data_IF_275633021852
#
_entry.id   IF_275633021852
#
_cell.length_a   1.000
_cell.length_b   1.000
_cell.length_c   1.000
_cell.angle_alpha   90.00
_cell.angle_beta   90.00
_cell.angle_gamma   90.00
#
_symmetry.space_group_name_H-M   'P 1'
#
loop_
_entity.id
_entity.type
_entity.pdbx_description
1 polymer ?
#
# COMPACT_ATOMS: atom_id res chain seq x y z
N UNK A 1 -1.93 -65.28 -26.97
CA UNK A 1 -0.77 -64.75 -26.19
C UNK A 1 -1.71 -63.13 -25.17
N UNK A 2 -2.31 -63.50 -24.45
CA UNK A 2 -3.19 -62.84 -23.45
C UNK A 2 -2.83 -62.13 -22.17
N UNK A 3 -2.35 -60.95 -21.62
CA UNK A 3 -2.85 -60.02 -20.55
C UNK A 3 -2.32 -58.75 -21.05
N UNK A 4 -2.99 -57.40 -20.18
CA UNK A 4 -3.17 -57.73 -19.14
C UNK A 4 -3.61 -55.90 -19.13
N UNK A 5 -5.48 -55.49 -18.95
CA UNK A 5 -5.72 -54.20 -19.08
C UNK A 5 -5.08 -53.67 -17.60
N UNK A 6 -4.42 -52.83 -17.11
CA UNK A 6 -4.88 -52.80 -15.25
C UNK A 6 -5.59 -51.36 -15.39
N UNK A 7 -6.79 -51.88 -14.70
CA UNK A 7 -7.64 -50.79 -14.26
C UNK A 7 -7.21 -49.63 -12.47
N UNK A 8 -7.29 -48.84 -13.08
CA UNK A 8 -6.98 -47.85 -11.75
C UNK A 8 -8.39 -47.62 -11.27
N UNK A 9 -8.91 -47.32 -9.50
CA UNK A 9 -10.23 -47.36 -9.54
C UNK A 9 -10.08 -45.69 -8.81
N UNK A 10 -11.65 -45.65 -9.20
CA UNK A 10 -11.78 -43.96 -8.88
C UNK A 10 -12.06 -44.20 -7.07
N UNK A 11 -11.58 -43.46 -6.57
CA UNK A 11 -12.15 -42.67 -5.25
C UNK A 11 -11.43 -41.33 -4.85
N UNK A 12 -12.50 -40.54 -3.92
CA UNK A 12 -13.39 -41.01 -3.88
C UNK A 12 -14.30 -38.89 -3.54
N UNK A 13 -15.01 -39.07 -3.46
CA UNK A 13 -16.02 -37.66 -3.17
C UNK A 13 -15.52 -37.34 -1.30
N UNK A 14 -15.37 -36.80 -1.21
CA UNK A 14 -15.47 -36.00 0.30
C UNK A 14 -15.94 -34.32 0.10
N UNK A 15 -17.62 -34.01 0.35
CA UNK A 15 -18.17 -33.22 0.94
C UNK A 15 -17.63 -33.02 1.76
N UNK A 16 -17.43 -30.99 2.13
CA UNK A 16 -17.10 -30.64 3.53
C UNK A 16 -17.93 -29.31 3.24
N UNK A 17 -19.17 -29.72 4.09
CA UNK A 17 -20.54 -28.67 4.29
C UNK A 17 -19.73 -28.03 5.91
N UNK A 18 -19.70 -27.02 5.95
CA UNK A 18 -19.53 -26.68 7.48
C UNK A 18 -20.10 -24.90 7.26
N UNK A 19 -21.13 -24.86 8.26
CA UNK A 19 -21.66 -23.64 9.03
C UNK A 19 -21.58 -22.47 8.42
N UNK A 20 -22.46 -21.79 8.03
CA UNK A 20 -23.20 -20.39 7.45
C UNK A 20 -23.15 -20.34 9.59
N UNK A 21 -22.71 -18.91 9.63
CA UNK A 21 -22.86 -18.67 10.76
C UNK A 21 -23.78 -16.83 10.43
N UNK A 22 -24.83 -17.02 10.57
CA UNK A 22 -25.54 -15.56 10.77
C UNK A 22 -25.46 -15.40 11.94
N UNK A 23 -24.86 -13.76 12.09
CA UNK A 23 -24.52 -13.20 13.43
C UNK A 23 -25.67 -11.69 12.66
N UNK A 24 -26.21 -11.18 14.07
CA UNK A 24 -27.59 -10.51 14.30
C UNK A 24 -27.38 -8.80 13.61
N UNK A 25 -28.20 -8.58 13.31
CA UNK A 25 -28.60 -6.85 13.54
C UNK A 25 -28.36 -6.47 14.78
N UNK A 26 -27.91 -5.15 14.69
CA UNK A 26 -28.32 -4.37 15.65
C UNK A 26 -27.13 -3.34 16.47
N UNK A 27 -27.58 -2.01 15.95
CA UNK A 27 -27.53 -0.69 16.50
C UNK A 27 -27.22 0.33 15.94
N UNK A 28 -28.00 0.91 15.56
CA UNK A 28 -28.31 2.39 14.58
C UNK A 28 -28.65 3.23 15.77
N UNK A 29 -27.31 3.72 16.49
CA UNK A 29 -27.38 4.99 17.17
C UNK A 29 -27.41 6.28 16.18
N UNK A 30 -28.46 6.97 16.21
CA UNK A 30 -28.51 8.11 16.06
C UNK A 30 -27.99 9.48 16.53
N UNK A 31 -26.84 9.90 16.39
CA UNK A 31 -25.83 11.16 16.97
C UNK A 31 -27.24 12.25 16.21
N UNK A 32 -27.98 12.97 16.88
CA UNK A 32 -28.55 14.25 16.88
C UNK A 32 -27.29 15.38 17.58
N UNK A 33 -26.97 15.72 16.56
CA UNK A 33 -25.82 16.88 17.06
C UNK A 33 -26.53 18.41 16.81
N UNK A 34 -26.99 19.14 18.34
CA UNK A 34 -27.27 20.50 17.57
C UNK A 34 -26.51 21.52 17.34
N UNK A 35 -26.88 21.77 15.71
CA UNK A 35 -25.97 23.39 15.27
C UNK A 35 -26.13 24.95 16.12
N UNK A 36 -24.77 24.51 16.92
CA UNK A 36 -24.54 26.09 17.81
C UNK A 36 -23.64 27.01 16.64
N UNK A 37 -24.74 27.93 16.34
CA UNK A 37 -23.86 29.02 15.40
C UNK A 37 -23.58 30.29 17.03
N UNK A 38 -22.47 30.34 17.05
CA UNK A 38 -22.15 31.66 17.90
C UNK A 38 -20.83 31.82 18.38
N UNK A 39 -19.92 32.56 16.96
CA UNK A 39 -18.97 33.00 17.83
C UNK A 39 -18.88 33.97 17.48
N UNK A 40 -18.79 35.14 17.61
CA UNK A 40 -18.55 36.64 17.13
C UNK A 40 -16.84 36.69 17.19
N UNK A 41 -16.38 37.70 16.29
CA UNK A 41 -14.87 37.83 16.08
C UNK A 41 -14.68 39.40 18.09
N UNK A 42 -13.75 39.20 18.48
CA UNK A 42 -12.82 40.39 18.01
C UNK A 42 -11.54 40.23 17.81
N UNK A 43 -10.64 41.30 17.28
CA UNK A 43 -9.13 41.56 16.96
C UNK A 43 -8.43 41.71 18.08
N UNK A 44 -7.20 41.11 18.17
CA UNK A 44 -6.08 42.08 18.58
C UNK A 44 -5.04 41.91 18.42
N UNK A 45 -3.54 42.20 18.31
CA UNK A 45 -2.25 43.01 17.65
C UNK A 45 -1.41 41.86 18.62
N UNK A 46 -0.18 41.27 17.99
CA UNK A 46 0.52 41.13 18.98
C UNK A 46 2.03 40.29 17.93
N UNK A 47 2.84 41.58 17.45
CA UNK A 47 3.60 41.34 17.22
C UNK A 47 4.61 40.08 16.41
N UNK A 48 5.66 40.57 15.39
CA UNK A 48 6.34 39.99 14.69
C UNK A 48 8.16 39.03 15.09
N UNK A 49 7.75 37.84 15.45
CA UNK A 49 9.29 36.94 15.59
C UNK A 49 8.38 35.27 15.80
N UNK A 50 8.57 34.87 14.14
CA UNK A 50 9.18 33.60 13.87
C UNK A 50 8.80 33.54 12.31
N UNK A 51 9.19 34.71 11.24
CA UNK A 51 9.44 34.56 10.14
C UNK A 51 10.76 34.15 9.82
N UNK A 52 11.34 33.27 10.33
CA UNK A 52 12.60 32.72 10.17
C UNK A 52 12.20 31.16 10.17
N UNK A 53 11.22 30.65 10.20
CA UNK A 53 11.18 28.89 9.98
C UNK A 53 10.74 28.89 7.98
N UNK A 54 10.43 29.77 7.75
CA UNK A 54 10.39 29.54 5.84
C UNK A 54 11.68 30.08 4.82
N UNK A 55 12.15 29.70 5.09
CA UNK A 55 13.48 29.76 4.25
C UNK A 55 14.27 28.37 3.34
N UNK A 56 13.98 27.62 3.64
CA UNK A 56 14.33 26.04 2.40
C UNK A 56 13.04 26.12 1.16
N UNK A 57 12.80 27.36 0.54
CA UNK A 57 12.85 27.05 -1.07
C UNK A 57 13.94 26.76 -1.53
N UNK A 58 14.46 25.51 -1.01
CA UNK A 58 15.51 24.84 -2.23
C UNK A 58 14.90 25.04 -4.21
N UNK A 59 15.16 24.59 -4.51
CA UNK A 59 14.91 23.87 -6.01
C UNK A 59 13.88 23.03 -5.87
N UNK A 60 12.89 23.13 -7.22
CA UNK A 60 12.41 21.81 -7.04
C UNK A 60 12.90 20.08 -6.42
N UNK A 61 12.59 19.69 -5.43
CA UNK A 61 13.59 18.57 -4.87
C UNK A 61 13.14 17.61 -6.46
N UNK A 62 13.73 17.12 -6.88
CA UNK A 62 13.30 15.55 -7.65
C UNK A 62 12.44 15.08 -6.63
N UNK A 63 10.85 14.73 -7.03
CA UNK A 63 10.07 14.05 -6.20
C UNK A 63 10.64 12.83 -5.85
N UNK A 64 11.12 12.29 -6.86
CA UNK A 64 11.42 10.99 -6.46
C UNK A 64 12.95 10.61 -6.34
N UNK A 65 14.10 12.18 -5.79
CA UNK A 65 15.12 11.79 -5.01
C UNK A 65 15.27 10.71 -3.93
N UNK A 66 16.37 10.22 -3.39
CA UNK A 66 16.54 9.71 -2.39
C UNK A 66 16.12 10.01 -1.31
N UNK A 67 15.20 9.31 -0.29
CA UNK A 67 14.58 9.99 0.99
C UNK A 67 15.77 10.10 1.82
N UNK A 68 15.44 11.06 2.87
CA UNK A 68 16.67 11.06 3.76
C UNK A 68 16.36 11.30 5.27
N UNK A 69 16.34 10.32 6.43
CA UNK A 69 15.56 10.45 7.67
C UNK A 69 15.86 11.73 8.10
N UNK A 70 14.25 13.16 8.59
CA UNK A 70 14.89 13.79 9.38
C UNK A 70 15.39 13.52 10.48
N UNK A 71 16.57 14.20 11.00
CA UNK A 71 17.14 14.52 12.22
C UNK A 71 16.42 13.76 13.52
N UNK A 72 16.84 13.25 14.30
CA UNK A 72 15.62 12.42 15.38
C UNK A 72 15.13 11.43 14.72
N UNK A 73 15.06 10.79 13.88
CA UNK A 73 14.26 10.08 13.12
C UNK A 73 14.34 8.72 14.30
N UNK A 74 13.73 7.86 14.14
CA UNK A 74 13.41 6.40 14.98
C UNK A 74 14.29 5.07 14.27
N UNK A 75 14.68 4.65 14.69
CA UNK A 75 15.58 3.51 14.35
C UNK A 75 14.36 2.60 13.47
N UNK A 76 13.48 2.34 13.25
CA UNK A 76 11.94 2.14 12.45
C UNK A 76 12.06 2.99 10.86
N UNK A 77 11.63 4.25 11.47
CA UNK A 77 11.21 4.95 10.36
C UNK A 77 12.96 5.17 9.39
N UNK A 78 14.39 5.35 9.72
CA UNK A 78 15.61 4.97 9.37
C UNK A 78 15.34 3.84 8.33
N UNK A 79 15.06 2.61 8.72
CA UNK A 79 15.16 0.91 8.41
C UNK A 79 13.69 1.08 6.98
N UNK A 80 12.62 2.07 7.45
CA UNK A 80 11.48 1.81 6.74
C UNK A 80 12.19 2.67 4.89
N UNK A 81 12.86 3.32 5.45
CA UNK A 81 13.13 4.48 4.26
C UNK A 81 13.93 3.58 3.95
N UNK A 82 15.19 2.73 4.18
CA UNK A 82 16.39 2.03 3.79
C UNK A 82 15.74 0.93 2.93
N UNK A 83 14.11 0.63 3.85
CA UNK A 83 13.44 -0.73 2.68
C UNK A 83 12.85 0.06 1.31
N UNK A 84 12.42 1.37 1.34
CA UNK A 84 12.04 1.60 0.58
C UNK A 84 12.52 2.44 -0.86
N UNK A 85 14.00 3.04 -0.60
CA UNK A 85 15.19 2.84 -1.49
C UNK A 85 15.96 1.50 -1.93
N UNK A 86 15.95 1.08 -1.46
CA UNK A 86 16.31 -0.80 -2.06
C UNK A 86 15.54 -1.28 -3.26
N UNK A 87 14.50 -1.23 -3.41
CA UNK A 87 13.60 -0.93 -4.31
C UNK A 87 13.30 0.08 -5.16
N UNK A 88 13.93 1.45 -5.03
CA UNK A 88 13.03 2.67 -5.53
C UNK A 88 13.76 2.76 -7.37
N UNK A 89 15.23 2.69 -7.33
CA UNK A 89 15.12 2.05 -8.69
C UNK A 89 14.58 1.30 -9.83
N UNK A 90 13.89 -0.29 -9.05
CA UNK A 90 13.14 -0.59 -10.24
C UNK A 90 11.84 -0.29 -10.27
N UNK A 91 11.37 0.39 -9.04
CA UNK A 91 10.53 1.00 -9.00
C UNK A 91 10.04 2.36 -10.37
N UNK A 92 11.23 2.85 -10.39
CA UNK A 92 11.17 4.62 -11.41
C UNK A 92 11.25 3.08 -12.77
N UNK A 93 12.07 2.48 -13.13
CA UNK A 93 12.53 1.74 -13.98
C UNK A 93 11.47 0.65 -14.55
N UNK A 94 10.50 0.64 -13.75
CA UNK A 94 8.86 0.17 -14.18
C UNK A 94 8.37 1.08 -14.50
N UNK A 95 7.80 2.06 -13.53
CA UNK A 95 6.99 3.09 -14.24
C UNK A 95 7.52 3.61 -15.22
N UNK A 96 8.71 4.01 -15.66
CA UNK A 96 9.24 4.67 -17.42
C UNK A 96 8.57 3.78 -18.26
N UNK A 97 8.68 2.25 -18.10
CA UNK A 97 8.26 1.22 -19.14
C UNK A 97 7.30 1.52 -19.49
N UNK A 98 6.23 1.04 -18.60
CA UNK A 98 5.05 1.47 -18.27
C UNK A 98 4.07 2.59 -18.95
N UNK A 99 4.91 4.07 -19.09
CA UNK A 99 4.80 4.90 -19.64
C UNK A 99 5.16 4.79 -21.32
N UNK A 100 6.67 4.51 -21.33
CA UNK A 100 7.29 4.49 -23.10
C UNK A 100 5.87 3.68 -23.55
N UNK A 101 5.22 2.83 -23.41
CA UNK A 101 4.49 1.85 -23.53
C UNK A 101 2.31 2.18 -23.38
N UNK A 102 2.38 3.89 -23.68
CA UNK A 102 1.38 4.16 -23.53
C UNK A 102 0.69 3.88 -22.43
N UNK A 103 1.06 3.66 -20.86
CA UNK A 103 0.18 3.04 -20.10
C UNK A 103 -0.63 1.98 -20.50
N UNK A 104 -0.17 1.22 -20.94
CA UNK A 104 -0.66 -0.49 -21.56
C UNK A 104 0.16 -1.31 -20.11
N UNK A 105 -0.24 -2.35 -20.01
CA UNK A 105 0.39 -3.26 -19.08
C UNK A 105 0.82 -4.81 -19.80
N UNK A 106 1.54 -5.25 -19.65
CA UNK A 106 2.31 -6.34 -20.13
C UNK A 106 2.39 -7.63 -19.19
N UNK A 107 2.29 -8.70 -19.17
CA UNK A 107 2.70 -9.95 -18.21
C UNK A 107 4.03 -9.28 -17.53
N UNK A 108 4.94 -9.12 -18.22
CA UNK A 108 5.96 -8.77 -17.92
C UNK A 108 6.40 -7.53 -16.98
N UNK A 109 5.42 -6.79 -17.05
CA UNK A 109 5.25 -5.73 -16.25
C UNK A 109 4.58 -6.01 -14.90
N UNK A 110 3.81 -6.87 -14.83
CA UNK A 110 3.08 -7.56 -13.49
C UNK A 110 3.83 -8.37 -12.61
N UNK A 111 4.54 -9.39 -13.99
CA UNK A 111 5.67 -10.20 -12.86
C UNK A 111 7.24 -9.35 -12.41
N UNK A 112 6.85 -7.96 -13.15
CA UNK A 112 8.27 -7.05 -12.82
C UNK A 112 7.80 -6.48 -10.94
N UNK A 113 6.42 -6.41 -11.13
CA UNK A 113 5.94 -5.19 -9.80
C UNK A 113 5.56 -6.22 -8.90
N UNK A 114 5.37 -7.72 -9.05
CA UNK A 114 5.44 -8.95 -7.76
C UNK A 114 6.70 -8.74 -7.99
N UNK A 115 7.71 -9.13 -8.23
CA UNK A 115 9.17 -8.91 -7.53
C UNK A 115 10.27 -8.02 -7.17
N UNK A 116 9.33 -7.33 -7.48
CA UNK A 116 9.74 -5.20 -6.61
C UNK A 116 9.31 -5.35 -5.37
N UNK A 117 7.91 -5.72 -5.32
CA UNK A 117 7.11 -6.08 -3.76
C UNK A 117 7.06 -6.78 -3.26
N UNK A 118 7.83 -7.99 -3.59
CA UNK A 118 8.22 -9.36 -2.70
C UNK A 118 9.32 -8.74 -1.93
N UNK A 119 10.31 -8.58 -2.20
CA UNK A 119 11.57 -7.94 -1.92
C UNK A 119 11.15 -6.84 -0.60
N UNK A 120 10.34 -5.97 -1.25
CA UNK A 120 9.75 -4.53 -0.32
C UNK A 120 9.41 -5.21 0.91
N UNK A 121 8.94 -6.15 0.91
CA UNK A 121 7.43 -6.76 2.00
C UNK A 121 8.55 -8.05 2.83
N UNK A 122 10.17 -8.26 2.27
CA UNK A 122 10.43 -9.09 3.26
C UNK A 122 11.57 -8.01 4.15
N UNK A 123 11.79 -6.82 3.23
CA UNK A 123 12.96 -5.85 4.09
C UNK A 123 11.49 -5.50 5.36
N UNK A 124 10.45 -4.97 4.88
CA UNK A 124 9.65 -4.62 5.78
C UNK A 124 8.91 -5.24 7.07
N UNK A 125 9.23 -6.83 7.11
CA UNK A 125 9.04 -7.87 8.11
C UNK A 125 10.03 -7.90 8.92
N UNK A 126 11.41 -7.80 8.63
CA UNK A 126 12.43 -6.80 9.24
C UNK A 126 12.47 -6.23 10.13
N UNK A 127 11.78 -5.42 10.02
CA UNK A 127 11.81 -3.72 10.62
C UNK A 127 11.10 -4.03 11.80
N UNK A 128 12.05 -4.01 13.02
CA UNK A 128 11.01 -3.96 14.51
C UNK A 128 10.73 -2.44 14.60
N UNK A 129 9.23 -2.65 14.31
CA UNK A 129 8.36 -1.34 14.97
C UNK A 129 8.17 -1.44 16.23
N UNK A 130 8.22 -0.19 17.01
CA UNK A 130 6.93 0.27 18.18
C UNK A 130 6.07 -0.02 18.40
N UNK A 131 5.29 -0.57 19.40
CA UNK A 131 4.45 -0.79 19.74
C UNK A 131 2.86 0.06 19.48
N UNK A 132 3.28 1.30 19.11
CA UNK A 132 2.44 2.19 19.10
C UNK A 132 2.55 2.54 17.41
N UNK A 133 3.52 1.86 16.21
CA UNK A 133 3.37 2.05 15.93
C UNK A 133 2.86 0.86 14.69
N UNK A 134 2.87 -0.04 15.52
CA UNK A 134 2.88 -1.79 15.27
C UNK A 134 1.52 -1.89 14.19
N UNK A 135 0.14 -1.29 14.44
CA UNK A 135 -1.20 -1.54 13.87
C UNK A 135 -1.13 -0.89 12.61
N UNK A 136 -0.28 0.13 12.29
CA UNK A 136 -0.30 0.83 10.99
C UNK A 136 0.90 -0.01 9.93
N UNK A 137 1.72 -0.30 10.32
CA UNK A 137 2.28 -1.65 10.06
C UNK A 137 2.12 -2.40 9.73
N UNK A 138 1.41 -3.35 10.47
CA UNK A 138 0.81 -4.58 10.32
C UNK A 138 -0.63 -4.48 8.89
N UNK A 139 -1.54 -2.97 9.20
CA UNK A 139 -2.32 -2.39 7.87
C UNK A 139 -1.38 -2.81 6.70
N UNK A 140 -0.51 -1.57 7.08
CA UNK A 140 0.53 -1.89 5.31
C UNK A 140 0.50 -2.63 4.92
N UNK A 141 1.31 -3.81 5.85
CA UNK A 141 1.88 -5.29 5.26
C UNK A 141 0.43 -5.88 4.26
N UNK A 142 -0.40 -5.63 4.98
CA UNK A 142 -1.75 -6.28 4.84
C UNK A 142 -2.52 -6.06 3.16
N UNK A 143 -2.26 -4.81 3.35
CA UNK A 143 -2.48 -4.06 2.14
C UNK A 143 -1.86 -4.19 0.77
N UNK A 144 -0.34 -4.39 0.95
CA UNK A 144 1.06 -4.17 0.71
C UNK A 144 0.29 -6.25 -0.04
N UNK A 145 -0.01 -7.65 0.62
CA UNK A 145 -0.33 -8.62 0.64
C UNK A 145 -1.70 -8.60 -0.55
N UNK A 146 -2.70 -8.15 -0.11
CA UNK A 146 -3.44 -7.82 -1.00
C UNK A 146 -3.32 -7.36 -2.57
N UNK A 147 -2.73 -6.31 -2.75
CA UNK A 147 -2.22 -6.43 -4.05
C UNK A 147 -1.47 -6.79 -4.66
N UNK A 148 -0.41 -7.16 -3.93
CA UNK A 148 0.63 -8.23 -4.36
C UNK A 148 -0.05 -9.91 -5.14
N UNK A 149 -1.53 -10.12 -4.79
CA UNK A 149 -2.17 -11.26 -4.81
C UNK A 149 -3.12 -11.17 -5.91
N UNK A 150 -3.69 -10.07 -6.04
CA UNK A 150 -4.31 -9.07 -7.14
C UNK A 150 -3.43 -9.15 -8.34
N UNK A 151 -2.38 -8.74 -8.63
CA UNK A 151 -1.26 -8.90 -9.32
C UNK A 151 -0.65 -9.99 -9.85
N UNK A 152 -0.66 -10.80 -9.19
CA UNK A 152 0.07 -12.27 -9.07
C UNK A 152 -1.89 -13.17 -10.08
N UNK A 153 -2.50 -12.85 -9.85
CA UNK A 153 -3.78 -13.63 -10.19
C UNK A 153 -3.59 -12.96 -11.34
N UNK A 154 -3.29 -11.53 -11.98
CA UNK A 154 -3.17 -10.92 -13.08
C UNK A 154 -2.40 -11.23 -14.16
N UNK A 155 -1.11 -12.00 -13.19
CA UNK A 155 0.00 -12.68 -14.36
C UNK A 155 -0.56 -13.82 -14.76
N UNK A 156 -1.09 -14.49 -14.00
CA UNK A 156 -1.61 -15.99 -14.18
C UNK A 156 -2.81 -16.06 -14.95
N UNK A 157 -3.48 -15.04 -15.07
CA UNK A 157 -5.14 -15.49 -15.57
C UNK A 157 -4.97 -13.91 -17.07
N UNK A 158 -4.63 -13.95 -18.32
CA UNK A 158 -4.38 -12.92 -19.04
C UNK A 158 -6.02 -12.50 -19.17
N UNK A 159 -5.90 -10.90 -19.25
CA UNK A 159 -7.04 -10.41 -19.41
C UNK A 159 -7.27 -9.73 -17.94
N UNK A 160 -7.66 -10.50 -17.04
CA UNK A 160 -7.82 -10.57 -15.61
C UNK A 160 -7.71 -8.97 -15.07
N UNK A 161 -6.70 -8.82 -15.04
CA UNK A 161 -6.62 -7.10 -14.85
C UNK A 161 -7.51 -5.92 -15.40
N UNK A 162 -7.51 -5.84 -16.82
CA UNK A 162 -8.56 -4.99 -17.78
C UNK A 162 -9.51 -5.66 -17.16
N UNK A 163 -10.66 -6.71 -16.82
CA UNK A 163 -11.48 -6.98 -16.53
C UNK A 163 -11.67 -6.71 -14.74
N UNK A 164 -11.48 -6.37 -14.34
CA UNK A 164 -11.54 -5.86 -12.91
C UNK A 164 -10.59 -4.67 -12.56
N UNK A 165 -10.90 -3.41 -13.14
CA UNK A 165 -10.24 -2.22 -12.86
C UNK A 165 -10.89 -1.41 -11.45
N UNK A 166 -11.85 -1.90 -11.28
CA UNK A 166 -12.48 -1.35 -9.51
C UNK A 166 -11.80 -2.05 -8.67
N UNK A 167 -11.33 -3.16 -8.74
CA UNK A 167 -10.61 -3.85 -7.68
C UNK A 167 -9.59 -3.72 -7.79
N UNK A 168 -8.89 -3.34 -9.02
CA UNK A 168 -7.24 -2.92 -9.34
C UNK A 168 -7.12 -1.73 -8.84
N UNK A 169 -7.93 -0.46 -8.54
CA UNK A 169 -8.47 0.78 -7.67
C UNK A 169 -8.67 0.54 -6.76
N UNK A 170 -9.59 -0.43 -5.95
CA UNK A 170 -9.37 -0.14 -4.57
C UNK A 170 -8.24 -0.69 -3.83
N UNK A 171 -7.66 -2.16 -4.55
CA UNK A 171 -6.25 -2.40 -4.11
C UNK A 171 -5.24 -1.22 -3.72
N UNK A 172 -4.95 -1.11 -4.71
CA UNK A 172 -4.09 0.51 -5.13
C UNK A 172 -4.05 1.48 -3.82
N UNK A 173 -5.40 2.54 -3.94
CA UNK A 173 -5.45 2.96 -2.85
C UNK A 173 -5.49 2.34 -1.51
N UNK A 174 -5.85 1.28 -1.32
CA UNK A 174 -5.34 0.85 0.08
C UNK A 174 -4.48 0.69 0.22
N UNK A 175 -3.38 0.46 -0.39
CA UNK A 175 -1.92 0.10 -0.02
C UNK A 175 -1.76 1.56 -0.12
N UNK A 176 -1.92 2.75 -1.15
CA UNK A 176 -1.43 4.11 -0.78
C UNK A 176 -1.86 4.67 0.29
N UNK A 177 -2.68 4.54 0.73
CA UNK A 177 -3.45 4.95 2.35
C UNK A 177 -2.71 4.64 3.37
N UNK A 178 -2.56 3.34 3.21
CA UNK A 178 -1.96 2.61 4.67
C UNK A 178 -0.13 2.44 4.35
N UNK A 179 0.34 3.17 3.37
CA UNK A 179 1.73 3.55 3.55
C UNK A 179 1.57 4.63 4.32
N UNK A 180 0.33 5.79 3.50
CA UNK A 180 0.25 7.04 4.14
C UNK A 180 0.79 7.41 5.64
N UNK A 181 -0.40 6.17 6.29
CA UNK A 181 -0.52 5.94 7.30
C UNK A 181 0.53 5.90 8.79
N UNK A 182 1.32 4.62 7.95
CA UNK A 182 2.59 4.05 8.69
C UNK A 182 4.02 5.11 8.54
N UNK A 183 3.76 6.55 7.28
CA UNK A 183 4.82 6.91 7.06
C UNK A 183 4.21 8.22 8.39
N UNK A 184 2.92 8.72 8.30
CA UNK A 184 2.73 9.77 9.52
C UNK A 184 3.22 8.79 10.63
N UNK A 185 2.58 7.32 11.30
CA UNK A 185 3.43 6.86 12.28
C UNK A 185 4.62 6.86 12.63
N UNK A 186 5.57 6.70 11.03
CA UNK A 186 7.01 7.30 11.90
C UNK A 186 7.21 8.94 11.99
N UNK A 187 6.53 9.65 11.88
CA UNK A 187 7.26 10.82 11.56
C UNK A 187 8.01 10.90 10.28
N UNK A 188 7.59 10.65 9.32
CA UNK A 188 8.20 10.83 8.03
C UNK A 188 7.42 11.62 7.36
N UNK A 189 8.04 12.48 6.64
CA UNK A 189 7.32 14.19 5.68
C UNK A 189 6.59 12.65 4.68
N UNK A 190 5.63 13.18 4.07
CA UNK A 190 4.43 12.60 3.01
C UNK A 190 5.90 12.42 1.31
N UNK A 191 5.74 11.05 0.45
CA UNK A 191 6.77 10.62 -0.57
C UNK A 191 5.71 11.87 -1.19
N UNK A 192 6.55 12.47 -2.02
CA UNK A 192 6.20 13.17 -3.47
C UNK A 192 5.66 12.70 -4.96
N UNK A 193 6.85 11.42 -4.80
CA UNK A 193 7.10 10.37 -5.76
C UNK A 193 5.80 10.02 -6.44
N UNK A 194 5.42 9.89 -7.66
CA UNK A 194 4.26 9.72 -8.33
C UNK A 194 4.75 8.34 -9.53
N UNK A 195 4.43 7.28 -9.29
CA UNK A 195 5.34 5.96 -10.51
C UNK A 195 3.75 5.55 -10.76
N UNK A 196 3.67 5.53 -11.86
CA UNK A 196 3.52 4.33 -12.66
C UNK A 196 3.55 3.12 -12.34
N UNK A 197 2.43 2.11 -12.08
CA UNK A 197 2.16 1.11 -11.53
C UNK A 197 1.26 0.48 -12.18
N UNK A 198 1.42 -1.45 -12.35
CA UNK A 198 0.22 -2.00 -13.18
C UNK A 198 -1.07 -1.50 -12.17
#
# INVERSE_FOLDING_TARGET
MTTSRTSRPARAARAALVAALALPMLAACAFVVPLSTDQAAPADRGAPADRAARAHRGAPADPCAPEVAPPGSSPAAVAYLAAAEATSADRMALSDRIESQGRKLYDVDLATEVAIDERFLVDLRAITFPPEVRPEADAFEAALVAYLDFVRTAAAQPGYYGEHPDVATAVNNARGSAGSALRDALDLPPNGCVVNRP
#
